data_IF_982300427756
#
_entry.id   IF_982300427756
#
_cell.length_a   1.000
_cell.length_b   1.000
_cell.length_c   1.000
_cell.angle_alpha   90.00
_cell.angle_beta   90.00
_cell.angle_gamma   90.00
#
_symmetry.space_group_name_H-M   'P 1'
#
loop_
_entity.id
_entity.type
_entity.pdbx_description
1 polymer ?
#
# COMPACT_ATOMS: atom_id res chain seq x y z
N UNK A 1 -22.25 17.90 -4.61
CA UNK A 1 -21.69 18.29 -5.98
C UNK A 1 -21.09 17.25 -6.40
N UNK A 2 -19.93 16.09 -5.97
CA UNK A 2 -19.46 15.97 -7.21
C UNK A 2 -20.42 14.16 -7.69
N UNK A 3 -21.29 14.00 -6.91
CA UNK A 3 -22.81 12.98 -7.91
C UNK A 3 -23.18 13.25 -8.70
N UNK A 4 -23.92 14.83 -8.85
CA UNK A 4 -24.75 15.47 -9.55
C UNK A 4 -24.06 15.98 -11.17
N UNK A 5 -23.10 15.81 -11.36
CA UNK A 5 -22.53 16.20 -12.30
C UNK A 5 -22.72 14.80 -13.51
N UNK A 6 -22.87 13.43 -12.82
CA UNK A 6 -22.99 12.40 -13.61
C UNK A 6 -23.92 12.19 -13.91
N UNK A 7 -25.01 12.63 -13.36
CA UNK A 7 -26.54 12.34 -13.83
C UNK A 7 -27.39 13.21 -15.16
N UNK A 8 -26.26 13.83 -15.90
CA UNK A 8 -26.71 14.72 -17.02
C UNK A 8 -26.16 13.87 -18.35
N UNK A 9 -27.26 13.40 -19.16
CA UNK A 9 -27.20 12.31 -20.05
C UNK A 9 -26.24 13.58 -21.30
N UNK A 10 -26.52 14.17 -21.26
CA UNK A 10 -25.80 15.30 -22.19
C UNK A 10 -24.15 16.00 -22.03
N UNK A 11 -23.79 15.03 -20.94
CA UNK A 11 -22.13 15.29 -20.86
C UNK A 11 -21.66 14.11 -20.73
N UNK A 12 -21.89 12.76 -20.61
CA UNK A 12 -21.45 11.51 -20.48
C UNK A 12 -20.45 11.44 -20.90
N UNK A 13 -20.09 12.22 -22.30
CA UNK A 13 -18.92 11.63 -23.45
C UNK A 13 -17.54 12.78 -23.21
N UNK A 14 -18.11 13.63 -22.29
CA UNK A 14 -16.76 14.17 -21.64
C UNK A 14 -16.01 13.78 -20.47
N UNK A 15 -17.31 12.65 -19.94
CA UNK A 15 -15.89 11.60 -18.54
C UNK A 15 -15.07 11.34 -19.41
N UNK A 16 -14.91 10.13 -20.28
CA UNK A 16 -13.86 9.45 -20.79
C UNK A 16 -12.45 11.14 -21.02
N UNK A 17 -12.91 11.76 -21.54
CA UNK A 17 -11.71 12.88 -21.75
C UNK A 17 -11.11 13.43 -20.14
N UNK A 18 -11.93 13.93 -19.52
CA UNK A 18 -11.79 14.49 -18.14
C UNK A 18 -11.01 13.47 -17.43
N UNK A 19 -11.13 12.28 -17.75
CA UNK A 19 -10.63 11.07 -16.99
C UNK A 19 -9.34 10.91 -17.26
N UNK A 20 -8.83 10.82 -18.88
CA UNK A 20 -7.52 11.14 -19.48
C UNK A 20 -6.93 12.31 -19.33
N UNK A 21 -7.05 13.32 -18.93
CA UNK A 21 -6.55 14.60 -18.32
C UNK A 21 -6.10 14.52 -16.86
N UNK A 22 -6.71 13.61 -15.93
CA UNK A 22 -6.47 13.43 -14.52
C UNK A 22 -5.53 12.44 -14.91
N UNK A 23 -5.32 11.08 -15.58
CA UNK A 23 -4.55 10.60 -15.67
C UNK A 23 -3.06 10.88 -15.91
N UNK A 24 -3.15 11.52 -16.77
CA UNK A 24 -1.79 12.08 -17.54
C UNK A 24 -1.54 13.23 -16.29
N UNK A 25 -2.22 13.60 -15.67
CA UNK A 25 -1.60 15.00 -15.14
C UNK A 25 -0.88 14.28 -14.02
N UNK A 26 -1.48 12.84 -13.29
CA UNK A 26 -1.07 12.09 -12.08
C UNK A 26 0.49 11.81 -12.62
N UNK A 27 0.13 11.16 -13.87
CA UNK A 27 1.58 10.46 -14.53
C UNK A 27 2.80 11.91 -14.48
N UNK A 28 2.52 12.93 -14.87
CA UNK A 28 3.14 13.43 -14.94
C UNK A 28 4.05 14.10 -13.38
N UNK A 29 3.16 14.37 -12.38
CA UNK A 29 3.61 14.46 -11.46
C UNK A 29 3.98 13.84 -11.08
N UNK A 30 3.85 12.27 -10.60
CA UNK A 30 4.32 11.18 -10.80
C UNK A 30 6.07 11.21 -10.92
N UNK A 31 6.40 11.70 -12.23
CA UNK A 31 7.49 11.76 -12.75
C UNK A 31 8.28 12.87 -12.58
N UNK A 32 7.65 13.96 -12.10
CA UNK A 32 8.41 15.41 -11.12
C UNK A 32 8.74 14.68 -9.87
N UNK A 33 7.76 14.18 -9.54
CA UNK A 33 8.54 13.75 -7.58
C UNK A 33 9.19 12.41 -7.71
N UNK A 34 9.43 11.63 -8.93
CA UNK A 34 10.14 10.99 -8.79
C UNK A 34 12.35 11.66 -9.02
N UNK A 35 12.25 12.42 -9.74
CA UNK A 35 13.13 13.81 -10.16
C UNK A 35 13.48 14.29 -9.49
N UNK A 36 12.97 14.67 -8.10
CA UNK A 36 13.40 15.67 -6.68
C UNK A 36 14.25 14.71 -5.57
N UNK A 37 15.45 15.37 -5.70
CA UNK A 37 16.51 15.05 -4.81
C UNK A 37 15.47 14.32 -3.13
N UNK A 38 15.15 13.75 -2.65
CA UNK A 38 14.72 13.57 -1.51
C UNK A 38 16.24 12.98 -0.53
N UNK A 39 15.79 12.98 0.68
CA UNK A 39 17.12 13.08 1.46
C UNK A 39 16.59 11.39 1.73
N UNK A 40 17.61 10.89 2.16
CA UNK A 40 17.62 9.38 2.31
C UNK A 40 16.69 8.94 3.87
N UNK A 41 15.91 8.02 3.60
CA UNK A 41 14.76 7.79 4.43
C UNK A 41 15.47 7.64 6.56
N UNK A 42 16.38 7.38 6.67
CA UNK A 42 16.98 7.46 7.64
C UNK A 42 17.53 9.10 8.44
N UNK A 43 17.21 10.21 7.67
CA UNK A 43 17.64 11.70 7.99
C UNK A 43 16.38 11.84 8.17
N UNK A 44 14.80 11.06 8.45
CA UNK A 44 13.97 12.00 9.09
C UNK A 44 13.91 11.40 10.32
N UNK A 45 13.53 12.83 11.52
CA UNK A 45 13.31 12.11 12.94
C UNK A 45 12.56 11.22 13.09
N UNK A 46 11.14 10.75 12.41
CA UNK A 46 10.41 10.29 12.65
C UNK A 46 10.73 8.29 12.18
N UNK A 47 12.20 8.41 11.50
CA UNK A 47 12.45 6.81 10.71
C UNK A 47 12.51 6.13 12.08
N UNK A 48 12.75 6.49 13.60
CA UNK A 48 13.21 5.38 14.65
C UNK A 48 11.41 4.52 14.64
N UNK A 49 10.29 5.77 14.79
CA UNK A 49 9.08 5.65 15.34
C UNK A 49 8.61 4.61 13.69
N UNK A 50 8.75 4.86 12.92
CA UNK A 50 8.24 3.84 11.65
C UNK A 50 8.98 2.40 11.52
N UNK A 51 9.73 2.52 12.27
CA UNK A 51 10.80 1.15 12.16
C UNK A 51 9.72 0.48 13.23
N UNK A 52 9.39 0.93 14.54
CA UNK A 52 8.85 0.10 15.36
C UNK A 52 7.37 -0.19 14.98
N UNK A 53 6.54 0.66 14.10
CA UNK A 53 5.33 0.15 13.57
C UNK A 53 5.47 -0.49 12.86
N UNK A 54 6.73 -0.75 11.82
CA UNK A 54 6.81 -2.09 11.11
C UNK A 54 6.77 -3.61 11.79
N UNK A 55 7.42 -3.27 13.04
CA UNK A 55 7.56 -4.47 13.50
C UNK A 55 6.14 -4.90 14.15
N UNK A 56 5.30 -4.44 14.44
CA UNK A 56 3.67 -4.67 14.45
C UNK A 56 3.42 -5.84 14.03
N UNK A 57 2.58 -6.75 14.41
CA UNK A 57 1.81 -8.03 13.68
C UNK A 57 1.08 -7.23 12.90
N UNK A 58 0.33 -6.41 12.95
CA UNK A 58 -0.56 -6.10 12.44
C UNK A 58 -0.13 -5.28 11.22
N UNK A 59 0.82 -4.44 10.98
CA UNK A 59 1.77 -4.20 9.85
C UNK A 59 2.10 -5.52 8.96
N UNK A 60 2.87 -6.37 9.41
CA UNK A 60 3.26 -7.44 8.95
C UNK A 60 2.05 -8.36 7.99
N UNK A 61 0.93 -8.34 9.13
CA UNK A 61 -0.27 -8.64 8.04
C UNK A 61 -0.67 -8.11 7.13
N UNK A 62 -0.56 -6.85 7.16
CA UNK A 62 -0.95 -6.03 6.09
C UNK A 62 -0.57 -6.24 5.00
N UNK A 63 1.11 -6.18 5.23
CA UNK A 63 1.97 -6.31 4.32
C UNK A 63 1.68 -7.82 3.16
N UNK A 64 1.66 -8.77 3.95
CA UNK A 64 1.54 -10.08 3.57
C UNK A 64 0.36 -10.45 2.52
N UNK A 65 -0.84 -9.34 3.00
CA UNK A 65 -2.11 -9.19 2.20
C UNK A 65 -1.94 -8.96 1.48
N UNK A 66 -1.57 -7.44 0.81
CA UNK A 66 -0.97 -6.69 -0.11
C UNK A 66 -0.30 -8.17 -1.08
N UNK A 67 1.03 -8.14 -0.26
CA UNK A 67 2.06 -9.11 -1.34
C UNK A 67 0.85 -10.57 -2.28
N UNK A 68 0.36 -10.87 -1.20
CA UNK A 68 -0.73 -12.18 -1.48
C UNK A 68 -1.84 -11.49 -3.06
N UNK A 69 -2.54 -11.07 -2.36
CA UNK A 69 -3.19 -9.78 -3.57
C UNK A 69 -2.20 -9.56 -4.57
N UNK A 70 -0.99 -9.02 -5.03
CA UNK A 70 -0.71 -8.72 -6.11
C UNK A 70 0.15 -10.10 -6.85
N UNK A 71 -0.12 -10.80 -5.58
CA UNK A 71 0.27 -12.31 -6.40
C UNK A 71 -0.74 -13.23 -6.28
N UNK A 72 -1.60 -13.05 -6.42
CA UNK A 72 -3.31 -13.15 -6.68
C UNK A 72 -3.35 -14.58 -7.88
N UNK A 73 -2.52 -14.30 -9.18
CA UNK A 73 -2.64 -14.96 -10.24
C UNK A 73 -1.90 -15.97 -10.39
N UNK A 74 -0.92 -16.16 -9.36
CA UNK A 74 -0.27 -17.62 -8.82
C UNK A 74 -0.61 -18.56 -7.88
N UNK A 75 -1.85 -18.50 -7.40
CA UNK A 75 -1.82 -19.11 -6.72
C UNK A 75 -1.63 -18.95 -5.35
N UNK A 76 -1.27 -17.62 -4.75
CA UNK A 76 -0.92 -17.06 -3.31
C UNK A 76 -1.88 -17.07 -2.47
N UNK A 77 -3.06 -17.15 -2.75
CA UNK A 77 -4.27 -17.14 -1.53
C UNK A 77 -4.31 -18.77 -1.19
N UNK A 78 -4.01 -19.87 -1.87
CA UNK A 78 -4.41 -21.13 -1.25
C UNK A 78 -2.89 -21.28 0.22
N UNK A 79 -1.76 -20.36 -0.07
CA UNK A 79 -0.68 -20.71 0.93
C UNK A 79 -0.99 -19.89 1.81
N UNK A 80 -1.80 -18.13 1.74
CA UNK A 80 -1.81 -17.25 2.65
C UNK A 80 -2.09 -17.83 3.93
N UNK A 81 -2.89 -18.50 4.15
CA UNK A 81 -3.49 -18.79 5.77
C UNK A 81 -2.45 -19.73 6.18
N UNK A 82 -1.49 -20.71 5.95
CA UNK A 82 -0.56 -21.22 6.53
C UNK A 82 0.55 -20.08 6.46
N UNK A 83 1.08 -19.29 5.73
CA UNK A 83 1.87 -18.30 6.07
C UNK A 83 1.43 -17.19 6.84
N UNK A 84 -0.09 -16.87 7.45
CA UNK A 84 -0.30 -16.21 8.50
C UNK A 84 -0.26 -17.19 9.70
N UNK A 85 -0.05 -17.94 9.95
CA UNK A 85 -0.12 -19.41 11.15
C UNK A 85 1.62 -19.33 11.55
N UNK A 86 2.54 -19.41 10.85
CA UNK A 86 3.81 -19.34 10.46
C UNK A 86 3.90 -18.01 11.21
N UNK A 87 3.64 -16.71 10.23
CA UNK A 87 3.75 -15.51 10.90
C UNK A 87 4.04 -15.16 12.36
N UNK A 88 2.26 -15.56 12.81
CA UNK A 88 1.54 -15.58 14.39
C UNK A 88 2.77 -16.33 15.12
N UNK A 89 3.20 -17.10 14.79
CA UNK A 89 3.96 -18.44 15.67
C UNK A 89 5.64 -17.83 15.41
N UNK A 90 6.19 -17.15 14.61
CA UNK A 90 7.08 -16.66 14.69
C UNK A 90 7.07 -15.56 15.74
N UNK A 91 6.27 -14.37 15.52
CA UNK A 91 5.83 -13.38 16.52
C UNK A 91 5.50 -13.89 17.53
N UNK A 92 5.36 -14.82 18.33
CA UNK A 92 4.88 -15.39 19.72
C UNK A 92 6.50 -15.61 20.10
N UNK A 93 7.23 -16.71 19.14
CA UNK A 93 8.84 -16.92 19.77
C UNK A 93 9.64 -15.54 19.83
N UNK A 94 9.72 -14.40 19.17
CA UNK A 94 10.13 -13.22 19.59
C UNK A 94 9.80 -12.57 20.72
N UNK A 95 8.91 -13.01 20.71
CA UNK A 95 8.38 -12.44 22.04
C UNK A 95 8.45 -12.87 23.25
N UNK A 96 8.76 -14.50 23.32
CA UNK A 96 9.41 -15.25 24.34
C UNK A 96 10.82 -15.36 24.24
N UNK A 97 11.72 -14.73 23.55
CA UNK A 97 12.56 -14.26 23.84
C UNK A 97 13.51 -13.43 24.59
N UNK A 98 13.23 -12.33 24.47
CA UNK A 98 13.22 -10.65 25.27
C UNK A 98 12.63 -11.11 26.13
N UNK A 99 11.69 -11.86 26.83
CA UNK A 99 11.52 -12.13 28.24
C UNK A 99 12.23 -12.51 29.32
N UNK A 100 13.52 -13.27 28.56
CA UNK A 100 14.22 -14.57 29.14
C UNK A 100 15.43 -13.70 29.25
#
# INVERSE_FOLDING_TARGET
MGAEVIYNKNKIYKIPICLYKVINMYHKEKLIWKNCNYPSLKSYDDYQEALRIKQHLSYKIGELLIQSYKQWYKGSFFILPWKFYCLVKKHKKDKNDYRI
#
